data_IF_843011029904
#
_entry.id   IF_843011029904
#
_cell.length_a   1.000
_cell.length_b   1.000
_cell.length_c   1.000
_cell.angle_alpha   90.00
_cell.angle_beta   90.00
_cell.angle_gamma   90.00
#
_symmetry.space_group_name_H-M   'P 1'
#
loop_
_entity.id
_entity.type
_entity.pdbx_description
1 polymer ?
#
# COMPACT_ATOMS: atom_id res chain seq x y z
N UNK A 1 -13.28 0.74 -32.18
CA UNK A 1 -12.59 1.34 -31.12
C UNK A 1 -11.26 0.44 -30.21
N UNK A 2 -11.36 -0.63 -30.50
CA UNK A 2 -10.13 -1.27 -29.95
C UNK A 2 -8.79 -1.17 -30.39
N UNK A 3 -8.32 -0.21 -31.51
CA UNK A 3 -6.63 -0.52 -32.30
C UNK A 3 -6.40 0.63 -31.39
N UNK A 4 -6.84 1.50 -30.54
CA UNK A 4 -6.13 2.68 -29.79
C UNK A 4 -5.36 2.45 -28.63
N UNK A 5 -5.73 1.67 -27.45
CA UNK A 5 -5.43 1.07 -26.70
C UNK A 5 -4.03 0.37 -26.81
N UNK A 6 -3.66 -0.77 -27.38
CA UNK A 6 -2.84 -1.00 -28.33
C UNK A 6 -1.50 -0.63 -28.12
N UNK A 7 -1.62 0.23 -28.83
CA UNK A 7 -0.33 1.05 -29.33
C UNK A 7 0.19 2.16 -28.50
N UNK A 8 -1.16 2.78 -27.52
CA UNK A 8 -0.15 3.32 -26.71
C UNK A 8 0.51 2.88 -25.74
N UNK A 9 0.50 0.98 -25.28
CA UNK A 9 1.39 0.59 -24.62
C UNK A 9 2.26 0.29 -25.45
N UNK A 10 2.52 -0.09 -26.42
CA UNK A 10 3.59 -0.48 -27.24
C UNK A 10 4.70 0.86 -26.75
N UNK A 11 4.25 1.90 -27.40
CA UNK A 11 4.67 3.26 -27.32
C UNK A 11 5.48 3.41 -25.55
N UNK A 12 4.75 3.28 -24.65
CA UNK A 12 4.82 3.66 -23.52
C UNK A 12 5.89 2.32 -23.44
N UNK A 13 6.30 1.22 -23.76
CA UNK A 13 6.96 0.52 -23.50
C UNK A 13 8.10 0.82 -24.31
N UNK A 14 8.47 1.13 -25.63
CA UNK A 14 9.45 1.62 -26.52
C UNK A 14 10.09 2.87 -26.07
N UNK A 15 9.02 3.50 -25.26
CA UNK A 15 9.80 4.92 -24.73
C UNK A 15 10.57 4.56 -23.04
N UNK A 16 10.31 3.50 -22.52
CA UNK A 16 10.93 3.30 -21.38
C UNK A 16 12.34 2.46 -21.64
N UNK A 17 11.90 1.42 -22.82
CA UNK A 17 12.99 0.74 -23.09
C UNK A 17 14.29 1.24 -24.12
N UNK A 18 14.25 2.30 -24.26
CA UNK A 18 15.68 3.21 -24.76
C UNK A 18 16.90 3.69 -23.79
N UNK A 19 16.80 2.51 -23.39
CA UNK A 19 18.12 2.52 -22.04
C UNK A 19 19.06 1.24 -22.67
N UNK A 20 19.94 2.02 -23.54
CA UNK A 20 20.92 0.85 -24.27
C UNK A 20 21.76 0.23 -22.83
N UNK A 21 22.11 -0.96 -23.56
CA UNK A 21 22.76 -1.70 -22.52
C UNK A 21 22.14 -2.50 -21.04
N UNK A 22 21.77 -1.61 -20.44
CA UNK A 22 21.06 -2.04 -19.05
C UNK A 22 19.51 -0.81 -18.79
N UNK A 23 18.59 -2.34 -18.68
CA UNK A 23 16.88 -1.30 -18.24
C UNK A 23 16.92 -2.32 -17.29
N UNK A 24 15.93 -1.32 -16.67
CA UNK A 24 15.48 -1.10 -14.67
C UNK A 24 14.00 -1.26 -14.72
N UNK A 25 13.47 -2.02 -14.39
CA UNK A 25 11.78 -1.98 -14.10
C UNK A 25 11.62 -2.02 -13.01
N UNK A 26 10.92 -1.11 -12.31
CA UNK A 26 10.52 -0.80 -11.07
C UNK A 26 9.56 -1.17 -10.86
N UNK A 27 8.84 -1.79 -10.08
CA UNK A 27 7.63 -2.47 -10.00
C UNK A 27 6.97 -1.99 -8.06
N UNK A 28 5.66 -2.18 -8.38
CA UNK A 28 5.22 -1.21 -7.79
C UNK A 28 4.57 -2.03 -6.25
N UNK A 29 4.41 -3.64 -6.63
CA UNK A 29 3.80 -4.60 -5.75
C UNK A 29 4.32 -6.29 -6.04
N UNK A 30 4.89 -6.55 -4.97
CA UNK A 30 5.37 -8.16 -5.37
C UNK A 30 4.90 -9.08 -5.37
N UNK A 31 3.82 -9.01 -6.24
CA UNK A 31 2.45 -9.74 -6.81
C UNK A 31 3.30 -10.56 -7.07
N UNK A 32 2.78 -12.01 -7.03
CA UNK A 32 2.89 -13.25 -7.65
C UNK A 32 3.30 -12.83 -9.40
N UNK A 33 2.06 -12.70 -9.93
CA UNK A 33 1.46 -12.66 -11.23
C UNK A 33 3.05 -11.89 -11.69
N UNK A 34 3.30 -10.44 -10.93
CA UNK A 34 4.50 -9.28 -11.46
C UNK A 34 5.31 -10.47 -11.25
N UNK A 35 6.73 -11.05 -10.09
CA UNK A 35 7.31 -11.21 -9.70
C UNK A 35 7.55 -12.61 -10.46
N UNK A 36 6.57 -13.60 -10.51
CA UNK A 36 6.71 -15.32 -10.61
C UNK A 36 7.54 -15.39 -11.04
N UNK A 37 7.97 -16.69 -11.09
CA UNK A 37 9.73 -17.21 -11.50
C UNK A 37 9.11 -17.82 -12.72
N UNK A 38 8.14 -18.72 -13.19
CA UNK A 38 7.82 -18.80 -14.46
C UNK A 38 6.74 -17.97 -15.30
N UNK A 39 5.56 -17.53 -14.51
CA UNK A 39 4.26 -17.41 -15.54
C UNK A 39 4.47 -15.53 -14.86
N UNK A 40 5.59 -14.90 -14.21
CA UNK A 40 5.29 -13.50 -13.77
C UNK A 40 5.84 -12.30 -14.83
N UNK A 41 5.48 -11.54 -14.97
CA UNK A 41 5.82 -10.34 -16.13
C UNK A 41 7.07 -10.46 -16.29
N UNK A 42 7.78 -10.12 -15.10
CA UNK A 42 9.28 -10.04 -14.83
C UNK A 42 9.90 -11.34 -15.47
N UNK A 43 10.08 -11.99 -15.26
CA UNK A 43 10.22 -13.73 -15.97
C UNK A 43 9.95 -13.32 -17.59
N UNK A 44 8.70 -13.25 -18.10
CA UNK A 44 8.71 -13.20 -19.44
C UNK A 44 9.47 -11.83 -20.04
N UNK A 45 9.41 -10.55 -19.37
CA UNK A 45 10.08 -9.12 -19.76
C UNK A 45 12.03 -9.75 -19.87
N UNK A 46 12.11 -10.95 -18.84
CA UNK A 46 13.65 -11.55 -18.92
C UNK A 46 14.05 -12.31 -20.21
N UNK A 47 12.93 -13.20 -20.54
CA UNK A 47 12.95 -13.68 -21.25
C UNK A 47 13.26 -13.17 -23.12
N UNK A 48 12.63 -11.82 -22.97
CA UNK A 48 12.66 -10.74 -24.38
C UNK A 48 14.16 -10.03 -24.35
N UNK A 49 14.85 -9.72 -22.72
CA UNK A 49 15.67 -8.83 -22.39
C UNK A 49 16.37 -9.82 -21.21
N UNK A 50 17.47 -10.51 -21.70
CA UNK A 50 18.39 -11.43 -20.76
C UNK A 50 18.83 -10.33 -19.48
N UNK A 51 19.18 -8.97 -19.74
CA UNK A 51 20.16 -7.81 -19.83
C UNK A 51 19.18 -6.78 -18.21
N UNK A 52 17.25 -7.16 -18.08
CA UNK A 52 16.70 -6.54 -17.18
C UNK A 52 16.62 -7.21 -16.03
N UNK A 53 16.86 -6.01 -15.00
CA UNK A 53 17.02 -5.40 -13.90
C UNK A 53 15.86 -5.53 -13.33
N UNK A 54 15.41 -6.16 -12.13
CA UNK A 54 14.09 -6.41 -11.51
C UNK A 54 14.20 -5.34 -10.13
N UNK A 55 13.86 -4.14 -10.32
CA UNK A 55 14.11 -3.29 -8.63
C UNK A 55 12.66 -3.25 -7.92
N UNK A 56 12.75 -3.93 -6.50
CA UNK A 56 11.36 -3.83 -5.74
C UNK A 56 11.34 -2.26 -4.69
N UNK A 57 10.17 -1.86 -4.77
CA UNK A 57 10.31 -0.79 -3.58
C UNK A 57 10.89 -1.11 -2.68
N UNK A 58 11.82 -0.95 -1.66
CA UNK A 58 12.24 -0.99 -0.50
C UNK A 58 10.74 -0.59 0.18
N UNK A 59 10.00 0.37 0.20
CA UNK A 59 9.14 0.78 0.89
C UNK A 59 7.96 -0.06 1.23
N UNK A 60 7.61 -1.14 -0.02
CA UNK A 60 6.71 -1.74 -0.52
C UNK A 60 7.14 -3.29 0.39
N UNK A 61 8.34 -3.69 0.12
CA UNK A 61 9.08 -4.21 1.29
C UNK A 61 9.30 -4.63 2.89
N UNK A 62 9.26 -3.04 3.21
CA UNK A 62 9.26 -2.59 4.33
C UNK A 62 8.04 -2.87 5.24
N UNK A 63 7.08 -2.50 4.49
CA UNK A 63 5.27 -2.55 4.84
C UNK A 63 5.03 -4.15 5.05
N UNK A 64 5.74 -5.06 4.10
CA UNK A 64 4.85 -6.04 4.08
C UNK A 64 5.52 -7.07 5.18
N UNK A 65 7.34 -6.98 5.53
CA UNK A 65 7.95 -7.30 6.76
C UNK A 65 7.52 -6.42 8.39
N UNK A 66 6.74 -5.18 7.97
CA UNK A 66 6.38 -4.78 9.28
C UNK A 66 4.55 -5.02 9.63
N UNK A 67 3.92 -5.49 8.65
CA UNK A 67 2.41 -6.31 8.13
C UNK A 67 2.84 -7.79 9.02
N UNK A 68 3.53 -8.35 8.65
CA UNK A 68 4.16 -9.99 9.03
C UNK A 68 4.67 -9.89 10.80
N UNK A 69 5.51 -9.13 10.68
CA UNK A 69 5.76 -8.81 12.25
C UNK A 69 4.30 -8.69 13.36
N UNK A 70 3.84 -7.47 12.77
CA UNK A 70 2.14 -7.47 13.49
C UNK A 70 1.55 -8.79 14.15
N UNK A 71 1.45 -9.02 12.73
CA UNK A 71 0.55 -10.55 12.66
C UNK A 71 1.01 -11.67 13.70
N UNK A 72 2.11 -11.96 13.52
CA UNK A 72 3.44 -12.50 14.78
C UNK A 72 2.76 -12.07 16.14
N UNK A 73 2.48 -10.44 16.56
CA UNK A 73 2.43 -10.62 17.89
C UNK A 73 0.72 -10.40 18.12
N UNK A 74 0.29 -11.61 18.57
CA UNK A 74 -1.05 -11.62 18.60
C UNK A 74 -2.04 -9.99 19.69
N UNK A 75 -0.95 -9.90 20.20
CA UNK A 75 -1.52 -8.49 21.18
C UNK A 75 -1.97 -6.99 20.23
N UNK A 76 -1.22 -7.10 19.27
CA UNK A 76 -1.66 -5.77 18.00
C UNK A 76 -2.71 -6.28 17.79
N UNK A 77 -3.26 -7.56 17.24
CA UNK A 77 -4.60 -7.63 17.11
C UNK A 77 -5.61 -6.92 17.83
N UNK A 78 -5.36 -7.32 18.97
CA UNK A 78 -6.06 -6.89 19.90
C UNK A 78 -6.59 -5.15 20.21
N UNK A 79 -5.37 -4.36 20.20
CA UNK A 79 -4.72 -3.24 20.18
C UNK A 79 -5.43 -2.38 19.17
N UNK A 80 -5.36 -2.66 17.81
CA UNK A 80 -5.98 -2.63 16.66
C UNK A 80 -7.79 -2.73 16.84
N UNK A 81 -8.14 -3.78 16.98
CA UNK A 81 -9.97 -4.07 17.15
C UNK A 81 -10.11 -2.62 18.67
N UNK A 82 -9.81 -2.62 19.43
CA UNK A 82 -10.08 -1.50 20.50
C UNK A 82 -9.85 0.22 19.62
N UNK A 83 -8.72 0.53 19.23
CA UNK A 83 -8.60 1.64 18.35
C UNK A 83 -9.93 1.61 17.71
N UNK A 84 -10.19 0.22 16.81
CA UNK A 84 -11.31 0.54 15.87
C UNK A 84 -12.74 0.80 16.34
N UNK A 85 -13.15 0.04 17.31
CA UNK A 85 -14.42 0.17 18.24
C UNK A 85 -13.91 1.73 18.88
N UNK A 86 -13.29 2.27 19.47
CA UNK A 86 -13.48 3.61 20.08
C UNK A 86 -13.46 4.62 19.18
N UNK A 87 -13.07 4.42 17.70
CA UNK A 87 -12.98 5.17 16.57
C UNK A 87 -14.63 5.24 16.66
N UNK A 88 -15.16 4.18 16.31
CA UNK A 88 -16.73 3.97 16.13
C UNK A 88 -17.54 4.19 17.07
N UNK A 89 -17.09 3.96 18.38
CA UNK A 89 -18.10 4.61 19.65
C UNK A 89 -18.19 5.96 19.57
N UNK A 90 -17.26 6.97 18.90
CA UNK A 90 -17.58 8.37 19.10
C UNK A 90 -18.08 8.93 17.90
N UNK A 91 -17.38 7.94 16.35
CA UNK A 91 -17.30 8.57 15.13
C UNK A 91 -18.98 8.60 14.95
N UNK A 92 -19.90 7.60 14.88
CA UNK A 92 -21.03 7.09 15.01
C UNK A 92 -22.42 7.76 15.42
N UNK A 93 -21.59 8.63 16.70
CA UNK A 93 -22.64 9.74 17.33
C UNK A 93 -22.21 11.45 17.43
N UNK A 94 -22.91 11.75 17.24
CA UNK A 94 -22.33 13.54 17.12
C UNK A 94 -22.81 13.95 18.68
N UNK A 95 -23.92 13.10 19.16
CA UNK A 95 -23.58 13.13 20.96
C UNK A 95 -22.67 12.84 21.87
N UNK A 96 -22.66 11.94 21.47
CA UNK A 96 -20.84 11.20 22.12
C UNK A 96 -19.68 11.71 21.78
N UNK A 97 -19.40 12.26 20.53
CA UNK A 97 -18.07 13.66 20.49
C UNK A 97 -18.56 14.95 20.96
N UNK A 98 -19.84 15.27 20.92
CA UNK A 98 -19.90 16.67 21.51
C UNK A 98 -19.79 16.62 22.89
N UNK A 99 -20.02 15.76 23.64
CA UNK A 99 -19.55 15.12 25.04
C UNK A 99 -18.49 15.04 25.13
N UNK A 100 -17.87 14.24 24.65
CA UNK A 100 -16.42 14.31 24.58
C UNK A 100 -15.39 15.80 24.52
N UNK A 101 -16.17 16.61 23.56
CA UNK A 101 -15.72 18.00 23.73
C UNK A 101 -15.64 18.68 24.78
N UNK A 102 -16.86 18.84 25.41
CA UNK A 102 -17.50 19.33 26.56
C UNK A 102 -16.22 18.60 28.02
N UNK A 103 -16.05 17.50 27.87
CA UNK A 103 -14.92 16.67 28.44
C UNK A 103 -13.69 17.71 28.73
N UNK A 104 -13.27 17.65 27.25
CA UNK A 104 -11.96 18.19 26.97
C UNK A 104 -11.63 19.87 27.21
N UNK A 105 -12.74 20.32 26.95
CA UNK A 105 -12.99 21.72 27.62
C UNK A 105 -12.75 21.84 29.02
N UNK A 106 -13.64 21.12 29.66
CA UNK A 106 -13.67 21.14 31.36
C UNK A 106 -12.33 21.07 32.03
N UNK A 107 -11.46 20.30 31.13
CA UNK A 107 -10.25 19.87 31.57
C UNK A 107 -9.09 20.83 31.14
N UNK A 108 -9.32 21.52 30.22
CA UNK A 108 -8.57 22.31 29.77
C UNK A 108 -7.55 21.52 28.55
N UNK A 109 -8.11 20.72 28.09
CA UNK A 109 -7.24 19.95 27.36
C UNK A 109 -7.34 19.56 25.65
N UNK A 110 -6.51 19.68 25.08
CA UNK A 110 -6.62 19.88 23.38
C UNK A 110 -7.65 18.82 22.68
N UNK A 111 -9.05 19.53 21.94
CA UNK A 111 -9.74 19.22 21.44
C UNK A 111 -8.59 18.53 19.93
N UNK A 112 -8.56 17.05 20.30
CA UNK A 112 -8.03 16.11 19.28
C UNK A 112 -9.03 15.78 18.29
N UNK A 113 -8.65 15.26 16.85
CA UNK A 113 -9.19 14.43 15.76
C UNK A 113 -9.42 13.34 16.11
N UNK A 114 -10.22 12.74 16.34
CA UNK A 114 -10.63 10.99 16.20
C UNK A 114 -10.03 10.56 14.57
N UNK A 115 -9.23 10.11 14.57
CA UNK A 115 -8.82 9.31 13.33
C UNK A 115 -9.08 7.74 13.44
N UNK A 116 -9.41 7.26 12.39
CA UNK A 116 -9.95 5.76 12.40
C UNK A 116 -8.28 5.67 11.88
N UNK A 117 -8.18 4.04 12.48
CA UNK A 117 -6.92 3.35 11.37
C UNK A 117 -7.25 2.62 10.30
N UNK A 118 -6.35 3.15 9.50
CA UNK A 118 -6.83 2.68 8.09
C UNK A 118 -5.79 1.44 7.65
N UNK A 119 -6.43 0.56 7.23
CA UNK A 119 -6.08 -0.79 7.03
C UNK A 119 -4.86 -0.37 5.41
N UNK A 120 -3.78 -0.28 5.66
CA UNK A 120 -2.84 -0.23 4.37
C UNK A 120 -2.88 -1.29 3.79
N UNK A 121 -3.16 -1.90 2.67
CA UNK A 121 -3.31 -3.27 1.89
C UNK A 121 -2.24 -3.73 1.92
#
# INVERSE_FOLDING_TARGET
MAKGIAIYKKDLLDRHLKLKDHSIAEKNNGASTIIGRKNGVAAKLKELNPFLTLVHYISHKLHLAGKDAANEVQYFKKYEAICKELYSYFSESYKRMLNLKMIQESNDNPQLAILNIINTR
#
